data_IF_273722135115
#
_entry.id   IF_273722135115
#
_cell.length_a   1.000
_cell.length_b   1.000
_cell.length_c   1.000
_cell.angle_alpha   90.00
_cell.angle_beta   90.00
_cell.angle_gamma   90.00
#
_symmetry.space_group_name_H-M   'P 1'
#
loop_
_entity.id
_entity.type
_entity.pdbx_description
1 polymer ?
#
# COMPACT_ATOMS: atom_id res chain seq x y z
N UNK A 1 -23.29 -14.14 -0.17
CA UNK A 1 -22.60 -13.12 0.54
C UNK A 1 -20.59 -13.23 -0.07
N UNK A 2 -20.40 -11.76 -0.19
CA UNK A 2 -19.22 -11.65 -0.37
C UNK A 2 -17.95 -12.31 -0.16
N UNK A 3 -16.97 -13.38 0.05
CA UNK A 3 -16.23 -13.87 0.63
C UNK A 3 -14.85 -12.96 0.97
N UNK A 4 -14.74 -11.99 0.28
CA UNK A 4 -13.53 -10.74 0.08
C UNK A 4 -14.25 -9.21 -0.13
N UNK A 5 -13.37 -8.18 0.22
CA UNK A 5 -13.70 -7.10 -0.56
C UNK A 5 -12.44 -6.55 -1.44
N UNK A 6 -12.05 -5.63 -2.28
CA UNK A 6 -11.31 -4.84 -2.76
C UNK A 6 -11.79 -3.33 -2.59
N UNK A 7 -11.11 -2.42 -1.68
CA UNK A 7 -11.87 -1.65 -1.27
C UNK A 7 -10.61 -0.35 -1.34
N UNK A 8 -11.17 0.90 -1.70
CA UNK A 8 -9.75 2.01 -2.04
C UNK A 8 -9.26 2.85 -0.87
N UNK A 9 -8.16 2.73 -0.42
CA UNK A 9 -7.93 3.61 0.61
C UNK A 9 -7.46 4.59 0.63
N UNK A 10 -8.05 6.10 0.79
CA UNK A 10 -7.66 7.31 -0.17
C UNK A 10 -6.20 7.94 0.76
N UNK A 11 -5.72 7.36 1.90
CA UNK A 11 -4.53 7.41 2.42
C UNK A 11 -3.40 7.00 2.01
N UNK A 12 -3.59 5.31 1.39
CA UNK A 12 -2.63 5.27 1.03
C UNK A 12 -2.44 5.41 -1.07
N UNK A 13 -3.71 6.47 -1.47
CA UNK A 13 -4.40 6.24 -2.43
C UNK A 13 -4.06 4.71 -3.54
N UNK A 14 -4.71 3.67 -2.72
CA UNK A 14 -4.89 2.95 -4.49
C UNK A 14 -6.05 1.80 -3.36
N UNK A 15 -5.95 0.57 -4.27
CA UNK A 15 -6.88 -0.55 -3.76
C UNK A 15 -6.40 -1.44 -2.58
N UNK A 16 -6.63 -2.09 -1.64
CA UNK A 16 -6.50 -3.20 -0.84
C UNK A 16 -7.13 -4.45 -0.74
N UNK A 17 -7.05 -5.16 -0.83
CA UNK A 17 -7.50 -6.56 -0.34
C UNK A 17 -8.23 -6.64 0.99
N UNK A 18 -9.18 -6.97 1.34
CA UNK A 18 -9.68 -7.75 2.67
C UNK A 18 -10.23 -8.76 2.79
N UNK A 19 -9.56 -9.85 3.41
CA UNK A 19 -10.63 -11.10 3.47
C UNK A 19 -11.86 -11.03 4.38
N UNK A 20 -12.98 -11.32 4.50
CA UNK A 20 -14.12 -11.24 5.30
C UNK A 20 -14.55 -12.88 5.72
N UNK A 21 -13.87 -13.78 5.53
CA UNK A 21 -13.62 -15.21 5.96
C UNK A 21 -12.26 -15.72 5.66
N UNK A 22 -11.65 -16.80 6.79
CA UNK A 22 -10.51 -17.09 6.62
C UNK A 22 -10.09 -17.49 5.24
N UNK A 23 -8.88 -17.59 4.66
CA UNK A 23 -8.29 -17.91 3.57
C UNK A 23 -8.31 -19.15 2.91
N UNK A 24 -8.43 -20.40 3.97
CA UNK A 24 -8.77 -21.71 3.68
C UNK A 24 -10.03 -21.87 3.83
N UNK A 25 -10.70 -21.03 3.47
CA UNK A 25 -12.31 -21.26 3.68
C UNK A 25 -12.99 -21.06 2.29
N UNK A 26 -12.11 -20.46 1.46
CA UNK A 26 -12.34 -19.72 -0.19
C UNK A 26 -12.01 -20.56 -0.93
N UNK A 27 -13.38 -21.11 -1.56
CA UNK A 27 -13.10 -22.49 -2.45
C UNK A 27 -11.93 -22.01 -3.46
N UNK A 28 -10.89 -22.74 -4.46
CA UNK A 28 -10.14 -23.14 -5.04
C UNK A 28 -10.28 -21.99 -5.99
N UNK A 29 -11.39 -21.26 -6.50
CA UNK A 29 -12.02 -20.64 -7.74
C UNK A 29 -11.58 -19.36 -7.30
N UNK A 30 -12.29 -18.69 -5.82
CA UNK A 30 -12.01 -17.66 -5.09
C UNK A 30 -10.78 -17.51 -4.76
N UNK A 31 -9.89 -18.42 -4.59
CA UNK A 31 -8.47 -18.09 -4.09
C UNK A 31 -7.80 -17.69 -5.22
N UNK A 32 -7.71 -18.13 -6.37
CA UNK A 32 -6.98 -17.61 -7.57
C UNK A 32 -7.81 -16.43 -8.06
N UNK A 33 -8.89 -16.32 -7.78
CA UNK A 33 -9.56 -14.64 -8.79
C UNK A 33 -9.12 -13.80 -7.46
N UNK A 34 -8.60 -13.95 -6.15
CA UNK A 34 -8.16 -13.23 -5.12
C UNK A 34 -6.83 -12.88 -5.19
N UNK A 35 -5.98 -13.96 -5.24
CA UNK A 35 -4.41 -13.87 -5.43
C UNK A 35 -4.57 -13.09 -6.55
N UNK A 36 -4.79 -13.16 -7.93
CA UNK A 36 -4.73 -12.30 -9.33
C UNK A 36 -5.33 -10.66 -9.01
N UNK A 37 -6.32 -10.91 -7.87
CA UNK A 37 -6.72 -9.40 -7.21
C UNK A 37 -5.20 -8.58 -6.80
N UNK A 38 -4.61 -9.83 -5.71
CA UNK A 38 -3.55 -9.02 -5.05
C UNK A 38 -2.05 -9.02 -6.00
N UNK A 39 -2.24 -9.70 -7.11
CA UNK A 39 -0.65 -9.70 -7.61
C UNK A 39 -1.14 -7.98 -8.43
N UNK A 40 -2.15 -7.81 -8.81
CA UNK A 40 -2.41 -6.56 -9.47
C UNK A 40 -2.37 -5.62 -8.32
N UNK A 41 -2.81 -5.21 -7.69
CA UNK A 41 -2.30 -4.92 -6.32
C UNK A 41 -0.95 -4.49 -6.04
N UNK A 42 -0.26 -5.38 -5.96
CA UNK A 42 0.76 -5.56 -5.75
C UNK A 42 2.21 -4.71 -6.64
N UNK A 43 1.51 -5.08 -8.02
CA UNK A 43 2.03 -4.08 -9.15
C UNK A 43 2.00 -2.41 -8.83
N UNK A 44 1.53 -2.11 -8.20
CA UNK A 44 1.02 -0.88 -8.18
C UNK A 44 2.29 -0.24 -7.30
N UNK A 45 2.19 -0.38 -6.16
CA UNK A 45 2.47 -0.40 -4.48
C UNK A 45 3.52 -0.04 -4.58
N UNK A 46 5.24 0.03 -5.78
CA UNK A 46 6.49 0.36 -6.13
C UNK A 46 5.97 1.82 -6.61
N UNK A 47 5.06 1.61 -7.89
CA UNK A 47 4.77 3.04 -8.56
C UNK A 47 4.25 3.99 -7.34
N UNK A 48 3.25 4.08 -6.81
CA UNK A 48 2.60 4.79 -5.54
C UNK A 48 4.15 4.85 -4.37
N UNK A 49 4.87 3.88 -3.62
CA UNK A 49 6.12 4.44 -3.29
C UNK A 49 6.78 4.88 -4.19
N UNK A 50 7.09 5.36 -5.35
CA UNK A 50 8.02 6.67 -6.27
C UNK A 50 6.96 7.81 -5.89
N UNK A 51 6.19 7.88 -5.98
CA UNK A 51 4.73 9.09 -6.17
C UNK A 51 4.84 10.05 -4.75
N UNK A 52 5.12 9.22 -3.87
CA UNK A 52 4.90 9.41 -2.03
C UNK A 52 6.78 10.04 -2.14
N UNK A 53 7.13 9.59 -2.50
CA UNK A 53 9.14 9.93 -1.82
C UNK A 53 9.22 11.19 -3.26
N UNK A 54 8.92 11.51 -4.20
CA UNK A 54 9.01 12.23 -5.48
C UNK A 54 8.63 13.45 -4.26
N UNK A 55 6.83 13.49 -3.90
CA UNK A 55 6.33 14.50 -3.16
C UNK A 55 7.22 15.04 -1.56
N UNK A 56 7.80 13.76 -1.04
CA UNK A 56 8.80 14.30 0.09
C UNK A 56 10.07 14.52 -0.19
N UNK A 57 10.60 14.89 -1.29
CA UNK A 57 11.46 15.21 -1.74
C UNK A 57 11.33 16.79 -2.12
N UNK A 58 10.07 16.91 -2.58
CA UNK A 58 9.83 18.01 -2.97
C UNK A 58 9.79 19.03 -1.49
N UNK A 59 9.03 18.57 -0.75
CA UNK A 59 8.31 18.89 0.40
C UNK A 59 10.31 19.45 1.95
N UNK A 60 11.25 18.57 1.41
CA UNK A 60 12.53 18.63 1.71
C UNK A 60 13.01 19.75 1.15
N UNK A 61 13.18 19.86 -0.54
CA UNK A 61 13.73 21.05 -0.71
C UNK A 61 13.03 22.58 -0.35
N UNK A 62 11.85 22.39 -0.29
CA UNK A 62 11.17 23.81 0.22
C UNK A 62 11.65 24.21 1.92
N UNK A 63 11.78 22.88 2.51
CA UNK A 63 11.33 23.16 3.86
C UNK A 63 13.29 24.05 4.15
N UNK A 64 13.97 24.48 2.94
CA UNK A 64 15.25 24.75 2.93
C UNK A 64 15.62 26.41 3.24
N UNK A 65 13.95 26.62 2.63
CA UNK A 65 13.83 28.31 2.44
C UNK A 65 12.55 28.60 3.46
N UNK A 66 12.01 27.56 4.28
CA UNK A 66 10.99 27.87 5.08
C UNK A 66 11.51 28.63 6.04
N UNK A 67 10.33 29.62 6.72
CA UNK A 67 9.84 29.98 7.56
C UNK A 67 9.52 29.36 9.06
N UNK A 68 9.63 29.35 10.30
CA UNK A 68 9.38 28.42 11.33
C UNK A 68 8.39 27.82 11.12
N UNK A 69 6.91 28.63 10.51
CA UNK A 69 5.87 28.34 10.69
C UNK A 69 5.42 26.78 9.60
N UNK A 70 6.38 27.47 8.49
CA UNK A 70 5.98 26.19 7.27
C UNK A 70 6.87 25.39 7.33
N UNK A 71 7.82 25.16 8.53
CA UNK A 71 8.99 24.74 8.55
C UNK A 71 8.63 23.18 9.46
N UNK A 72 7.51 23.95 11.01
CA UNK A 72 6.57 22.67 11.00
C UNK A 72 5.65 22.31 10.32
N UNK A 73 4.62 22.66 9.35
CA UNK A 73 4.04 22.09 8.13
C UNK A 73 4.40 21.10 7.39
N UNK A 74 5.77 21.55 6.44
CA UNK A 74 6.31 20.56 6.09
C UNK A 74 7.14 19.40 6.27
N UNK A 75 7.48 19.37 7.65
CA UNK A 75 7.89 18.20 8.97
C UNK A 75 6.67 17.51 8.70
N UNK A 76 5.41 17.70 9.09
CA UNK A 76 4.46 17.32 9.82
C UNK A 76 3.73 16.56 8.22
N UNK A 77 3.91 17.01 6.87
CA UNK A 77 3.74 16.10 5.81
C UNK A 77 4.93 15.09 5.37
N UNK A 78 6.26 15.58 5.50
CA UNK A 78 6.74 14.80 5.55
C UNK A 78 7.00 13.52 6.04
N UNK A 79 6.36 14.07 7.66
CA UNK A 79 6.53 12.09 8.65
C UNK A 79 5.30 11.69 8.18
N UNK A 80 3.50 12.49 7.96
CA UNK A 80 3.01 11.51 7.31
C UNK A 80 3.27 10.68 5.60
N UNK A 81 4.08 11.43 5.00
CA UNK A 81 4.54 10.81 3.66
C UNK A 81 5.53 8.90 3.82
N UNK A 82 6.13 9.31 5.17
CA UNK A 82 7.10 8.40 5.42
C UNK A 82 6.03 7.43 5.75
N UNK A 83 5.11 7.45 6.86
CA UNK A 83 4.01 6.83 7.49
C UNK A 83 3.64 5.81 6.25
N UNK A 84 2.90 6.23 5.13
CA UNK A 84 2.35 5.95 4.19
C UNK A 84 3.50 4.60 2.95
N UNK A 85 4.65 5.66 3.39
CA UNK A 85 5.71 4.45 2.44
C UNK A 85 5.82 3.21 3.39
N UNK A 86 5.72 3.64 4.85
CA UNK A 86 5.94 1.95 5.40
C UNK A 86 4.70 1.01 5.38
N UNK A 87 3.76 1.60 5.42
CA UNK A 87 2.69 1.19 5.18
C UNK A 87 2.46 0.32 3.96
N UNK A 88 2.60 1.18 2.92
CA UNK A 88 2.98 0.21 1.83
C UNK A 88 3.56 -0.75 1.26
N UNK A 89 4.68 -0.69 2.26
CA UNK A 89 6.01 -1.21 2.04
C UNK A 89 5.06 -2.87 3.25
N UNK A 90 4.28 -2.75 4.72
CA UNK A 90 4.03 -3.75 5.20
C UNK A 90 2.62 -4.16 4.24
N UNK A 91 1.92 -3.42 3.00
CA UNK A 91 0.92 -4.15 2.69
C UNK A 91 1.84 -4.77 1.82
N UNK A 92 2.73 -4.79 1.05
CA UNK A 92 3.05 -5.69 0.27
C UNK A 92 3.90 -7.16 0.64
N UNK A 93 4.53 -6.82 1.73
CA UNK A 93 4.99 -7.75 2.44
C UNK A 93 3.83 -8.68 2.96
N UNK A 94 2.46 -7.97 3.52
CA UNK A 94 1.62 -8.97 3.88
C UNK A 94 0.96 -9.61 2.88
N UNK A 95 0.68 -9.38 2.13
CA UNK A 95 0.41 -9.64 0.56
C UNK A 95 1.19 -11.02 -0.21
N UNK A 96 2.38 -10.63 0.12
CA UNK A 96 3.17 -11.57 -0.18
C UNK A 96 3.10 -12.56 0.34
N UNK A 97 3.34 -12.38 1.47
CA UNK A 97 3.59 -13.03 2.42
C UNK A 97 2.37 -14.64 3.35
N UNK A 98 1.15 -13.95 3.06
CA UNK A 98 -0.30 -14.70 3.40
C UNK A 98 -0.89 -15.11 2.09
N UNK A 99 -0.38 -14.40 0.89
CA UNK A 99 -1.93 -14.66 -0.20
C UNK A 99 -0.66 -15.22 -1.76
N UNK A 100 0.34 -14.80 -2.02
CA UNK A 100 1.12 -15.18 -3.56
C UNK A 100 2.43 -16.03 -3.11
N UNK A 101 3.30 -16.33 -1.83
CA UNK A 101 4.33 -17.14 -1.86
C UNK A 101 3.74 -18.74 -2.08
N UNK A 102 2.36 -18.98 -1.75
CA UNK A 102 1.84 -20.50 -2.14
C UNK A 102 1.91 -20.64 -3.29
N UNK A 103 2.44 -19.63 -4.59
CA UNK A 103 2.43 -19.70 -6.29
C UNK A 103 4.16 -20.57 -6.71
N UNK A 104 4.66 -19.65 -5.66
CA UNK A 104 6.00 -19.51 -6.26
C UNK A 104 7.17 -20.93 -6.10
N UNK A 105 6.26 -22.15 -5.76
CA UNK A 105 6.85 -23.60 -6.25
C UNK A 105 6.14 -24.37 -6.96
N UNK A 106 5.46 -24.33 -8.50
CA UNK A 106 5.23 -24.93 -9.05
C UNK A 106 6.00 -25.08 -10.23
#
# INVERSE_FOLDING_TARGET
>A
MASYEIYFDDRLGMNRPRLLVDYDSLSAEQQQEFELKCQEICSYIPERIKAFESRYMSYYEQLKEADDETFFLYNEEMNQISEIICDLNLLYLYIEGNFLNSTALA
#
